data_IF_520249471402
#
_entry.id   IF_520249471402
#
_cell.length_a   1.000
_cell.length_b   1.000
_cell.length_c   1.000
_cell.angle_alpha   90.00
_cell.angle_beta   90.00
_cell.angle_gamma   90.00
#
_symmetry.space_group_name_H-M   'P 1'
#
loop_
_entity.id
_entity.type
_entity.pdbx_description
1 polymer ?
#
# COMPACT_ATOMS: atom_id res chain seq x y z
N UNK A 1 9.94 12.42 -7.45
CA UNK A 1 8.57 11.74 -7.88
C UNK A 1 8.76 10.73 -6.87
N UNK A 2 7.64 10.24 -5.81
CA UNK A 2 7.40 9.12 -4.84
C UNK A 2 6.33 8.03 -5.56
N UNK A 3 6.00 7.07 -4.96
CA UNK A 3 5.30 5.73 -5.51
C UNK A 3 4.70 5.22 -4.31
N UNK A 4 3.59 5.24 -3.49
CA UNK A 4 3.18 4.57 -2.46
C UNK A 4 2.16 3.47 -2.91
N UNK A 5 2.30 2.54 -2.09
CA UNK A 5 1.91 1.21 -2.11
C UNK A 5 0.65 1.41 -1.73
N UNK A 6 -0.60 0.93 -2.57
CA UNK A 6 -2.24 0.99 -2.28
C UNK A 6 -2.13 -0.41 -2.10
N UNK A 7 -3.97 -0.90 -2.25
CA UNK A 7 -4.02 -2.66 -2.23
C UNK A 7 -4.16 -3.30 -3.45
N UNK A 8 -4.00 -2.70 -4.23
CA UNK A 8 -3.79 -3.36 -5.54
C UNK A 8 -2.21 -3.83 -6.00
N UNK A 9 -1.40 -3.09 -5.24
CA UNK A 9 0.19 -3.88 -4.95
C UNK A 9 0.17 -4.70 -4.04
N UNK A 10 -1.08 -5.79 -4.05
CA UNK A 10 -0.68 -6.64 -2.85
C UNK A 10 -0.97 -8.02 -4.16
N UNK A 11 -0.08 -9.22 -3.58
CA UNK A 11 -0.12 -10.75 -3.89
C UNK A 11 -1.74 -11.29 -4.11
N UNK A 12 -2.53 -10.80 -3.29
CA UNK A 12 -3.92 -11.11 -2.97
C UNK A 12 -4.71 -10.38 -4.09
N UNK A 13 -4.68 -9.45 -4.20
CA UNK A 13 -5.06 -8.49 -4.93
C UNK A 13 -4.82 -8.91 -6.22
N UNK A 14 -3.87 -8.76 -7.00
CA UNK A 14 -3.10 -9.16 -8.40
C UNK A 14 -3.88 -10.51 -8.46
N UNK A 15 -3.49 -11.50 -7.50
CA UNK A 15 -4.21 -12.91 -8.17
C UNK A 15 -5.66 -12.63 -8.11
N UNK A 16 -6.29 -11.92 -7.45
CA UNK A 16 -7.89 -11.69 -7.50
C UNK A 16 -8.84 -11.34 -9.00
N UNK A 17 -7.52 -9.86 -9.18
CA UNK A 17 -8.47 -9.22 -10.01
C UNK A 17 -7.66 -8.94 -11.43
N UNK A 18 -7.32 -10.45 -11.70
CA UNK A 18 -6.39 -11.23 -12.78
C UNK A 18 -5.26 -10.26 -13.52
N UNK A 19 -4.38 -9.64 -12.59
CA UNK A 19 -3.06 -9.24 -12.89
C UNK A 19 -2.27 -10.90 -13.07
N UNK A 20 -1.95 -11.07 -12.06
CA UNK A 20 -1.57 -12.60 -12.60
C UNK A 20 -2.11 -13.33 -13.66
N UNK A 21 -2.90 -13.37 -14.35
CA UNK A 21 -3.38 -13.86 -15.57
C UNK A 21 -3.08 -13.00 -16.93
N UNK A 22 -3.16 -11.83 -16.40
CA UNK A 22 -2.51 -11.01 -17.85
C UNK A 22 -1.20 -10.91 -17.91
N UNK A 23 -0.47 -11.30 -16.68
CA UNK A 23 1.42 -11.77 -16.93
C UNK A 23 0.96 -13.19 -17.39
N UNK A 24 0.80 -13.72 -16.91
CA UNK A 24 0.75 -15.26 -17.49
C UNK A 24 0.74 -15.43 -19.20
N UNK A 25 -0.82 -14.84 -19.43
CA UNK A 25 -1.18 -14.74 -20.74
C UNK A 25 -0.17 -14.12 -21.66
N UNK A 26 0.31 -12.82 -21.22
CA UNK A 26 1.69 -12.17 -22.02
C UNK A 26 2.89 -12.66 -22.18
N UNK A 27 3.05 -13.43 -20.98
CA UNK A 27 4.79 -13.32 -20.93
C UNK A 27 5.09 -15.06 -20.83
N UNK A 28 3.90 -15.53 -20.96
CA UNK A 28 3.78 -17.28 -20.76
C UNK A 28 4.37 -18.00 -19.65
N UNK A 29 4.88 -17.18 -18.31
CA UNK A 29 4.94 -17.82 -17.25
C UNK A 29 4.88 -16.40 -16.15
N UNK A 30 4.72 -17.03 -14.74
CA UNK A 30 4.05 -15.55 -13.71
C UNK A 30 5.88 -14.89 -12.94
N UNK A 31 6.77 -14.78 -14.33
CA UNK A 31 8.18 -14.00 -13.36
C UNK A 31 7.83 -13.21 -13.55
N UNK A 32 7.04 -12.00 -14.56
CA UNK A 32 7.31 -10.56 -14.45
C UNK A 32 6.03 -10.33 -13.31
N UNK A 33 4.83 -11.43 -13.14
CA UNK A 33 3.98 -10.89 -12.07
C UNK A 33 5.37 -10.76 -10.86
N UNK A 34 5.91 -11.90 -10.78
CA UNK A 34 6.83 -12.33 -9.18
C UNK A 34 7.65 -10.99 -9.16
N UNK A 35 8.39 -10.89 -9.98
CA UNK A 35 9.28 -9.61 -9.88
C UNK A 35 8.30 -8.35 -9.41
N UNK A 36 6.99 -7.79 -10.13
CA UNK A 36 6.29 -6.69 -9.77
C UNK A 36 5.74 -6.63 -8.68
N UNK A 37 5.79 -8.36 -7.82
CA UNK A 37 5.22 -7.66 -6.08
C UNK A 37 6.29 -8.07 -5.18
N UNK A 38 7.64 -8.41 -5.85
CA UNK A 38 8.75 -8.36 -5.21
C UNK A 38 8.90 -6.69 -5.10
N UNK A 39 8.65 -6.13 -5.78
CA UNK A 39 8.54 -4.47 -6.05
C UNK A 39 7.86 -3.69 -5.54
N UNK A 40 6.89 -4.03 -5.15
CA UNK A 40 5.50 -3.90 -4.17
C UNK A 40 5.73 -3.93 -2.94
N UNK A 41 6.64 -4.47 -2.41
CA UNK A 41 6.83 -4.87 -1.61
C UNK A 41 7.94 -3.85 -0.71
N UNK A 42 8.60 -2.93 -1.22
CA UNK A 42 9.81 -1.91 -1.61
C UNK A 42 8.76 -0.42 -1.33
N UNK A 43 7.66 -0.48 -2.01
CA UNK A 43 7.06 0.64 -2.27
C UNK A 43 6.40 1.38 -0.61
N UNK A 44 6.88 2.63 -0.49
CA UNK A 44 6.40 3.47 0.93
C UNK A 44 4.76 2.92 1.18
N UNK A 45 4.49 3.32 2.55
CA UNK A 45 3.18 3.34 2.82
C UNK A 45 2.72 4.06 3.26
N UNK A 46 3.55 5.51 2.52
CA UNK A 46 2.75 6.22 3.12
C UNK A 46 4.11 7.53 3.14
N UNK A 47 3.59 9.15 3.11
CA UNK A 47 4.55 10.46 2.64
C UNK A 47 4.02 11.34 3.73
N UNK A 48 5.09 12.18 3.98
CA UNK A 48 4.51 13.52 4.34
C UNK A 48 5.38 14.52 3.29
N UNK A 49 4.72 15.02 3.16
CA UNK A 49 4.64 16.71 1.97
C UNK A 49 4.76 17.65 2.87
N UNK A 50 6.07 18.70 2.85
CA UNK A 50 6.11 19.61 3.00
C UNK A 50 6.70 19.54 5.10
N UNK A 51 6.44 18.45 5.38
CA UNK A 51 5.94 18.18 6.99
C UNK A 51 4.79 18.75 7.61
N UNK A 52 4.01 19.01 6.58
CA UNK A 52 2.42 19.54 6.90
C UNK A 52 1.10 18.58 6.00
N UNK A 53 1.62 17.95 5.09
CA UNK A 53 0.29 17.07 4.40
C UNK A 53 1.16 15.29 4.35
N UNK A 54 -0.11 14.44 5.26
CA UNK A 54 0.30 13.10 5.54
C UNK A 54 -0.53 12.88 4.15
N UNK A 55 -0.05 11.79 3.40
CA UNK A 55 -0.68 11.30 2.20
C UNK A 55 -0.19 9.50 2.28
N UNK A 56 -1.45 8.74 2.49
CA UNK A 56 -1.65 7.39 1.71
C UNK A 56 -2.87 6.96 0.93
N UNK A 57 -2.35 5.91 0.12
CA UNK A 57 -2.81 5.48 -0.71
C UNK A 57 -4.74 5.38 -0.58
N UNK A 58 -4.92 4.91 0.31
CA UNK A 58 -6.41 4.92 1.16
C UNK A 58 -7.02 5.83 1.61
N UNK A 59 -6.38 6.65 2.58
CA UNK A 59 -6.38 7.35 3.84
C UNK A 59 -6.06 6.51 5.30
N UNK A 60 -6.33 7.18 6.53
CA UNK A 60 -6.14 6.66 7.47
C UNK A 60 -7.53 5.41 8.15
N UNK A 61 -6.57 3.92 8.20
CA UNK A 61 -7.18 3.08 8.87
C UNK A 61 -7.72 3.53 10.34
N UNK A 62 -9.15 2.71 10.95
CA UNK A 62 -9.51 3.16 12.18
C UNK A 62 -7.96 2.48 13.28
N UNK A 63 -7.54 1.40 13.20
CA UNK A 63 -6.43 1.31 13.78
C UNK A 63 -5.02 1.78 13.99
N UNK A 64 -4.78 2.55 12.72
CA UNK A 64 -3.75 3.68 13.03
C UNK A 64 -3.85 5.38 13.12
N UNK A 65 -3.89 5.44 14.42
CA UNK A 65 -4.10 6.94 14.58
C UNK A 65 -2.88 7.65 14.96
N UNK A 66 -1.49 6.79 14.93
CA UNK A 66 -0.81 8.26 15.29
C UNK A 66 0.53 7.28 13.96
N UNK A 67 1.41 8.15 13.52
CA UNK A 67 2.10 8.09 12.31
C UNK A 67 3.24 7.07 12.63
N UNK A 68 3.65 7.45 14.18
CA UNK A 68 4.32 6.44 14.72
C UNK A 68 4.21 4.87 14.43
N UNK A 69 3.09 4.55 14.41
CA UNK A 69 2.66 2.95 14.32
C UNK A 69 2.45 2.76 12.39
N UNK A 70 2.42 3.93 11.70
CA UNK A 70 3.07 3.34 10.01
C UNK A 70 4.37 3.40 10.13
N UNK A 71 5.37 3.91 11.12
CA UNK A 71 6.95 3.87 10.73
C UNK A 71 7.69 2.20 11.65
N UNK A 72 7.00 1.15 12.79
CA UNK A 72 7.58 0.38 12.86
C UNK A 72 6.89 -0.95 12.28
N UNK A 73 5.71 -0.38 10.99
CA UNK A 73 5.48 -1.61 10.42
C UNK A 73 6.79 -2.25 9.68
N UNK A 74 6.78 -3.21 9.69
CA UNK A 74 7.33 -4.19 8.70
C UNK A 74 6.72 -4.43 7.58
N UNK A 75 7.24 -3.30 6.12
CA UNK A 75 6.84 -3.15 4.80
C UNK A 75 6.76 -4.01 4.13
N UNK A 76 8.09 -5.35 4.17
CA UNK A 76 8.80 -5.87 3.37
C UNK A 76 7.72 -7.35 3.78
N UNK A 77 6.57 -7.46 3.80
CA UNK A 77 5.50 -8.55 3.91
C UNK A 77 4.33 -8.46 3.40
N UNK A 78 3.70 -9.48 2.86
CA UNK A 78 2.42 -9.55 2.36
C UNK A 78 1.74 -8.95 3.64
N UNK A 79 0.84 -7.11 3.08
CA UNK A 79 -0.35 -6.77 3.65
C UNK A 79 -1.32 -7.74 3.95
N UNK A 80 -1.11 -8.20 5.52
CA UNK A 80 -2.02 -9.40 6.48
C UNK A 80 -2.82 -8.21 7.41
N UNK A 81 -2.36 -7.07 7.57
CA UNK A 81 -3.13 -5.83 8.64
C UNK A 81 -4.02 -5.15 7.73
N UNK A 82 -3.90 -4.86 6.64
CA UNK A 82 -4.81 -3.86 5.71
C UNK A 82 -6.06 -4.61 4.72
N UNK A 83 -6.63 -5.73 5.28
CA UNK A 83 -7.81 -5.69 4.65
C UNK A 83 -8.80 -4.54 3.94
N UNK A 84 -8.76 -3.20 4.78
CA UNK A 84 -9.49 -2.30 4.50
C UNK A 84 -8.51 -1.19 4.33
N UNK A 85 -7.80 -0.89 3.12
CA UNK A 85 -7.20 0.29 2.43
C UNK A 85 -8.79 0.78 1.59
N UNK A 86 -10.01 0.19 1.28
CA UNK A 86 -10.92 0.42 0.32
C UNK A 86 -11.32 1.93 1.36
N UNK A 87 -11.69 1.96 2.80
CA UNK A 87 -12.89 2.65 3.51
C UNK A 87 -11.63 4.13 3.91
N UNK A 88 -11.06 4.72 3.59
CA UNK A 88 -10.33 6.23 4.01
C UNK A 88 -10.61 7.28 3.58
N UNK A 89 -11.59 7.98 2.78
CA UNK A 89 -11.68 9.10 2.58
C UNK A 89 -12.47 9.79 3.91
N UNK A 90 -11.55 10.91 4.33
CA UNK A 90 -12.11 11.74 5.71
C UNK A 90 -11.38 11.14 7.07
N UNK A 91 -10.17 11.68 7.75
CA UNK A 91 -9.53 12.43 8.66
C UNK A 91 -9.05 13.71 8.44
N UNK A 92 -9.56 14.44 9.47
CA UNK A 92 -9.23 16.06 9.21
C UNK A 92 -7.48 15.88 9.86
N UNK A 93 -6.98 16.65 9.14
CA UNK A 93 -5.41 16.96 9.61
C UNK A 93 -5.49 17.10 11.68
N UNK A 94 -6.56 17.82 12.49
CA UNK A 94 -6.43 17.66 13.41
C UNK A 94 -5.79 17.39 14.32
N UNK A 95 -5.38 15.95 15.01
CA UNK A 95 -4.90 14.99 15.81
C UNK A 95 -3.57 14.92 15.02
N UNK A 96 -2.74 15.28 14.55
CA UNK A 96 -1.37 15.33 14.40
C UNK A 96 -0.44 16.31 14.51
N UNK A 97 -0.81 17.45 15.31
CA UNK A 97 -0.31 18.53 15.94
C UNK A 97 0.00 17.83 17.34
N UNK A 98 0.90 16.95 17.62
CA UNK A 98 2.20 17.05 18.97
C UNK A 98 3.19 16.90 18.49
#
# INVERSE_FOLDING_TARGET
>A
MMLIRGNHESRQITQVYGFYDECLRKYGNASVWKHCTEVFDYLALAAVIDGKVFCVHGGLSPSISTMDQIRVIDRKQELKIIKNLADIGRIPLEPFRH
#
